data_IF_834794895759
#
_entry.id   IF_834794895759
#
_cell.length_a   1.000
_cell.length_b   1.000
_cell.length_c   1.000
_cell.angle_alpha   90.00
_cell.angle_beta   90.00
_cell.angle_gamma   90.00
#
_symmetry.space_group_name_H-M   'P 1'
#
loop_
_entity.id
_entity.type
_entity.pdbx_description
1 polymer ?
#
# COMPACT_ATOMS: atom_id res chain seq x y z
N UNK A 1 -5.73 29.85 6.81
CA UNK A 1 -5.48 28.26 7.73
C UNK A 1 -4.03 27.80 7.55
N UNK A 2 -3.07 27.92 8.77
CA UNK A 2 -2.05 27.69 8.38
C UNK A 2 -1.23 26.45 9.30
N UNK A 3 -2.20 25.69 10.01
CA UNK A 3 -2.05 24.90 10.90
C UNK A 3 -3.19 23.70 10.79
N UNK A 4 -2.74 22.81 10.94
CA UNK A 4 -3.88 21.30 11.60
C UNK A 4 -3.41 20.48 12.09
N UNK A 5 -4.38 19.29 12.49
CA UNK A 5 -4.00 18.04 13.31
C UNK A 5 -4.27 16.47 13.14
N UNK A 6 -3.46 15.83 13.10
CA UNK A 6 -4.08 14.38 12.89
C UNK A 6 -3.91 13.90 14.16
N UNK A 7 -5.27 13.39 14.42
CA UNK A 7 -5.73 12.78 15.79
C UNK A 7 -5.46 11.00 15.39
N UNK A 8 -4.69 10.37 16.20
CA UNK A 8 -4.34 8.77 16.37
C UNK A 8 -5.67 8.37 17.84
N UNK A 9 -6.46 7.76 17.07
CA UNK A 9 -7.46 7.60 18.19
C UNK A 9 -7.09 6.60 19.20
N UNK A 10 -6.48 5.11 18.73
CA UNK A 10 -5.70 4.33 19.58
C UNK A 10 -4.86 5.05 20.73
N UNK A 11 -4.08 5.96 20.23
CA UNK A 11 -3.10 6.79 21.31
C UNK A 11 -3.82 8.06 22.39
N UNK A 12 -4.92 8.45 21.64
CA UNK A 12 -5.38 9.42 22.18
C UNK A 12 -4.62 10.95 21.57
N UNK A 13 -3.48 10.90 20.50
CA UNK A 13 -2.59 11.81 20.28
C UNK A 13 -3.07 12.85 19.06
N UNK A 14 -2.77 13.83 19.49
CA UNK A 14 -2.64 15.20 18.59
C UNK A 14 -1.59 15.52 17.79
N UNK A 15 -1.25 15.06 17.01
CA UNK A 15 0.31 15.12 15.87
C UNK A 15 0.06 16.85 14.78
N UNK A 16 0.70 18.24 15.50
CA UNK A 16 0.70 19.07 14.96
C UNK A 16 1.01 18.90 13.60
N UNK A 17 0.51 19.59 11.86
CA UNK A 17 1.08 19.61 11.02
C UNK A 17 1.14 21.04 10.79
N UNK A 18 1.96 21.87 10.16
CA UNK A 18 2.19 23.07 9.65
C UNK A 18 1.88 23.29 8.37
N UNK A 19 1.40 23.63 7.48
CA UNK A 19 0.83 24.15 6.07
C UNK A 19 1.76 25.25 5.35
N UNK A 20 2.84 24.56 5.38
CA UNK A 20 4.56 25.43 4.73
C UNK A 20 3.65 25.09 3.16
N UNK A 21 4.37 26.33 2.48
CA UNK A 21 4.67 26.81 1.23
C UNK A 21 4.48 25.62 0.47
N UNK A 22 5.97 24.93 0.96
CA UNK A 22 6.49 23.61 0.57
C UNK A 22 5.89 22.36 0.15
N UNK A 23 5.17 22.39 1.45
CA UNK A 23 4.12 21.13 1.81
C UNK A 23 2.84 21.11 0.65
N UNK A 24 2.14 22.57 0.34
CA UNK A 24 1.22 22.63 -0.37
C UNK A 24 1.93 22.22 -1.88
N UNK A 25 3.26 22.77 -2.12
CA UNK A 25 3.36 22.94 -3.71
C UNK A 25 3.34 21.50 -4.05
N UNK A 26 3.87 20.49 -3.19
CA UNK A 26 4.52 19.22 -2.74
C UNK A 26 3.32 18.43 -3.40
N UNK A 27 2.17 18.91 -2.82
CA UNK A 27 0.85 18.12 -2.74
C UNK A 27 0.42 18.56 -4.09
N UNK A 28 0.14 19.57 -4.52
CA UNK A 28 -0.28 20.25 -6.02
C UNK A 28 0.47 19.45 -7.05
N UNK A 29 2.08 19.42 -6.86
CA UNK A 29 3.06 18.59 -7.98
C UNK A 29 2.33 17.10 -8.16
N UNK A 30 2.39 16.50 -6.75
CA UNK A 30 1.72 15.16 -6.32
C UNK A 30 0.12 14.80 -7.18
N UNK A 31 -0.50 15.90 -7.19
CA UNK A 31 -2.00 15.58 -7.41
C UNK A 31 -1.86 15.82 -9.24
N UNK A 32 -0.82 16.19 -9.63
CA UNK A 32 -0.46 16.39 -11.15
C UNK A 32 0.20 15.22 -11.85
N UNK A 33 0.86 14.54 -11.21
CA UNK A 33 1.63 13.71 -11.48
C UNK A 33 0.69 12.59 -11.56
N UNK A 34 0.09 11.91 -10.70
CA UNK A 34 -1.33 11.26 -10.30
C UNK A 34 -1.76 11.13 -11.58
N UNK A 35 -2.85 11.82 -11.89
CA UNK A 35 -3.65 12.69 -12.92
C UNK A 35 -3.21 12.39 -14.33
N UNK A 36 -1.22 12.87 -14.71
CA UNK A 36 -0.63 12.34 -15.96
C UNK A 36 -0.84 10.53 -16.03
N UNK A 37 -0.46 9.76 -14.72
CA UNK A 37 -0.42 8.72 -14.84
C UNK A 37 -1.31 7.87 -15.16
N UNK A 38 -2.38 8.34 -14.90
CA UNK A 38 -3.48 7.53 -14.77
C UNK A 38 -4.20 7.85 -16.04
N UNK A 39 -3.79 9.00 -16.66
CA UNK A 39 -4.67 9.20 -18.17
C UNK A 39 -3.50 8.48 -19.34
N UNK A 40 -2.32 8.43 -18.72
CA UNK A 40 -1.30 8.12 -19.54
C UNK A 40 -1.35 6.71 -19.47
N UNK A 41 -2.36 5.64 -19.15
CA UNK A 41 -2.82 4.59 -18.90
C UNK A 41 -1.36 2.98 -18.92
N UNK A 42 -0.54 4.05 -18.69
CA UNK A 42 0.79 3.32 -18.39
C UNK A 42 1.11 2.82 -17.07
N UNK A 43 0.91 1.69 -16.22
CA UNK A 43 1.45 1.19 -15.16
C UNK A 43 2.42 1.09 -14.96
N UNK A 44 3.23 1.92 -13.81
CA UNK A 44 4.58 1.86 -13.31
C UNK A 44 4.88 0.66 -13.34
N UNK A 45 6.33 0.03 -13.06
CA UNK A 45 6.90 -1.11 -12.14
C UNK A 45 6.84 -1.50 -11.43
N UNK A 46 6.22 -2.74 -10.69
CA UNK A 46 6.03 -2.82 -9.61
C UNK A 46 6.56 -3.66 -8.26
N UNK A 47 7.71 -3.12 -8.20
CA UNK A 47 8.81 -3.92 -8.03
C UNK A 47 9.01 -4.60 -6.40
N UNK A 48 9.04 -5.60 -5.77
CA UNK A 48 8.77 -6.23 -4.32
C UNK A 48 9.99 -5.25 -3.36
N UNK A 49 8.61 -4.76 -2.98
CA UNK A 49 9.67 -4.22 -1.10
C UNK A 49 8.64 -4.50 -0.30
N UNK A 50 9.32 -4.12 1.57
CA UNK A 50 8.77 -4.35 2.23
C UNK A 50 7.69 -3.69 2.83
N UNK A 51 6.71 -3.15 2.12
CA UNK A 51 5.77 -2.05 2.02
C UNK A 51 4.38 -3.17 1.52
N UNK A 52 4.95 -4.03 0.72
CA UNK A 52 4.10 -5.16 0.21
C UNK A 52 3.62 -5.94 0.86
N UNK A 53 4.47 -6.00 2.29
CA UNK A 53 4.22 -6.75 3.42
C UNK A 53 2.88 -6.27 3.87
N UNK A 54 1.51 -6.97 3.82
CA UNK A 54 0.12 -6.54 4.93
C UNK A 54 -0.57 -5.80 3.35
N UNK A 55 0.02 -5.62 2.53
CA UNK A 55 -0.71 -4.08 1.14
C UNK A 55 -1.64 -5.41 0.82
N UNK A 56 -2.95 -4.37 1.27
CA UNK A 56 -4.26 -5.06 0.43
C UNK A 56 -4.43 -5.92 -0.93
N UNK A 57 -3.63 -5.13 -1.70
CA UNK A 57 -3.46 -5.30 -3.47
C UNK A 57 -2.32 -6.13 -3.97
N UNK A 58 -2.18 -6.81 -2.41
CA UNK A 58 -0.73 -7.99 -2.73
C UNK A 58 -1.28 -9.40 -3.96
N UNK A 59 -2.40 -10.03 -3.63
CA UNK A 59 -3.42 -10.48 -4.33
C UNK A 59 -3.32 -10.33 -5.95
N UNK A 60 -4.04 -8.75 -5.90
CA UNK A 60 -4.06 -8.64 -7.77
C UNK A 60 -2.61 -7.87 -8.26
N UNK A 61 -1.69 -7.41 -7.54
CA UNK A 61 -0.62 -6.57 -7.98
C UNK A 61 0.67 -7.74 -8.12
N UNK A 62 0.61 -9.09 -7.42
CA UNK A 62 1.44 -10.15 -7.39
C UNK A 62 2.71 -9.87 -7.75
N UNK A 63 3.42 -8.73 -7.17
CA UNK A 63 5.23 -8.22 -7.39
C UNK A 63 5.73 -9.33 -7.42
N UNK A 64 5.54 -10.35 -6.69
CA UNK A 64 6.48 -12.07 -6.27
C UNK A 64 6.66 -12.73 -7.76
N UNK A 65 5.37 -12.61 -8.11
CA UNK A 65 5.11 -13.38 -9.45
C UNK A 65 5.40 -12.75 -10.57
N UNK A 66 5.04 -11.47 -11.05
CA UNK A 66 5.82 -10.61 -11.93
C UNK A 66 7.08 -10.36 -11.78
N UNK A 67 8.05 -10.64 -11.04
CA UNK A 67 9.22 -10.37 -10.81
C UNK A 67 9.67 -12.14 -11.53
N UNK A 68 9.74 -12.48 -11.00
CA UNK A 68 9.67 -13.98 -11.30
C UNK A 68 9.49 -14.82 -12.70
N UNK A 69 8.35 -14.22 -13.55
CA UNK A 69 8.07 -13.85 -14.98
C UNK A 69 9.30 -12.89 -15.47
N UNK A 70 9.62 -11.97 -14.95
CA UNK A 70 10.37 -11.02 -16.05
C UNK A 70 11.84 -11.57 -15.38
N UNK A 71 12.38 -12.68 -14.98
CA UNK A 71 14.05 -13.43 -15.22
C UNK A 71 14.40 -12.70 -14.14
N UNK A 72 13.92 -11.58 -13.14
CA UNK A 72 14.95 -11.35 -11.98
C UNK A 72 15.43 -12.87 -10.91
N UNK A 73 16.89 -12.84 -10.44
CA UNK A 73 17.19 -14.00 -10.22
C UNK A 73 17.01 -13.84 -8.42
N UNK A 74 15.54 -13.73 -7.63
CA UNK A 74 14.93 -14.11 -6.95
C UNK A 74 14.44 -15.47 -5.71
N UNK A 75 15.60 -15.95 -5.62
CA UNK A 75 15.63 -16.91 -4.90
C UNK A 75 14.20 -17.74 -4.26
N UNK A 76 13.98 -18.53 -4.92
CA UNK A 76 13.38 -19.73 -4.62
C UNK A 76 13.64 -19.90 -3.33
N UNK A 77 12.63 -20.33 -2.32
CA UNK A 77 12.52 -21.11 -1.44
C UNK A 77 11.38 -22.17 -1.19
N UNK A 78 11.21 -23.10 -1.33
CA UNK A 78 10.13 -24.09 -1.45
C UNK A 78 8.93 -24.41 -0.56
N UNK A 79 7.97 -24.71 -1.36
CA UNK A 79 6.74 -25.29 -0.69
C UNK A 79 6.26 -25.44 0.70
N UNK A 80 4.65 -24.73 1.09
CA UNK A 80 4.69 -25.82 2.29
C UNK A 80 2.72 -25.83 1.81
N UNK A 81 2.40 -26.76 1.45
CA UNK A 81 0.61 -27.41 0.86
C UNK A 81 0.03 -26.36 1.58
N UNK A 82 -1.12 -25.79 1.14
CA UNK A 82 -2.33 -25.02 1.92
C UNK A 82 -3.16 -26.04 2.35
N UNK A 83 -2.91 -25.71 3.57
CA UNK A 83 -3.89 -25.94 5.18
C UNK A 83 -5.34 -25.59 4.70
N UNK A 84 -6.20 -26.50 5.01
CA UNK A 84 -7.98 -25.92 4.70
C UNK A 84 -8.06 -24.87 5.61
N UNK A 85 -8.72 -23.63 5.52
CA UNK A 85 -9.24 -22.23 6.13
C UNK A 85 -10.14 -23.32 6.63
N UNK A 86 -10.26 -22.76 8.31
CA UNK A 86 -11.56 -23.41 9.25
C UNK A 86 -12.10 -22.10 9.15
N UNK A 87 -13.71 -22.36 8.80
CA UNK A 87 -15.07 -21.28 8.81
C UNK A 87 -15.02 -20.44 10.21
N UNK A 88 -14.29 -19.21 9.94
CA UNK A 88 -14.69 -18.31 11.05
C UNK A 88 -16.27 -17.80 11.43
N UNK A 89 -17.35 -18.30 10.73
CA UNK A 89 -18.49 -17.90 11.01
C UNK A 89 -19.38 -19.14 11.76
N UNK A 90 -18.73 -18.74 13.25
CA UNK A 90 -19.64 -19.28 14.16
C UNK A 90 -20.71 -18.10 14.70
N UNK A 91 -22.04 -18.27 14.36
CA UNK A 91 -22.83 -17.55 15.10
C UNK A 91 -22.76 -17.33 16.58
N UNK A 92 -22.41 -16.27 17.04
CA UNK A 92 -22.45 -15.46 17.70
C UNK A 92 -23.56 -15.64 18.86
N UNK A 93 -24.22 -16.80 20.01
CA UNK A 93 -25.58 -16.58 20.39
C UNK A 93 -25.70 -15.15 21.68
N UNK A 94 -25.93 -14.33 21.67
CA UNK A 94 -26.15 -13.53 23.29
C UNK A 94 -27.27 -12.26 22.45
#
# INVERSE_FOLDING_TARGET
>A
MPKGYIYYAATGRRQEVLFTLELRQQTIETIAAVRRLIESGTRPPNPYMPRCKGCSLSDICLPKETARLQGEPGRVKKSSTPSPRPSRFAPKDR
#
